data_IF_923287762149
#
_entry.id   IF_923287762149
#
_cell.length_a   1.000
_cell.length_b   1.000
_cell.length_c   1.000
_cell.angle_alpha   90.00
_cell.angle_beta   90.00
_cell.angle_gamma   90.00
#
_symmetry.space_group_name_H-M   'P 1'
#
loop_
_entity.id
_entity.type
_entity.pdbx_description
1 polymer ?
#
# COMPACT_ATOMS: atom_id res chain seq x y z
N UNK A 1 45.05 -35.08 -7.42
CA UNK A 1 44.81 -33.80 -8.18
C UNK A 1 43.16 -33.43 -8.37
N UNK A 2 41.86 -34.45 -8.43
CA UNK A 2 40.63 -34.46 -8.96
C UNK A 2 40.36 -33.91 -8.07
N UNK A 3 40.34 -33.92 -6.58
CA UNK A 3 39.44 -33.21 -5.59
C UNK A 3 39.41 -31.86 -5.80
N UNK A 4 40.79 -30.81 -5.94
CA UNK A 4 40.79 -29.73 -5.93
C UNK A 4 40.49 -29.44 -7.24
N UNK A 5 40.08 -29.84 -8.19
CA UNK A 5 40.00 -29.67 -9.05
C UNK A 5 38.05 -29.48 -9.51
N UNK A 6 37.46 -30.29 -8.86
CA UNK A 6 36.63 -30.36 -8.63
C UNK A 6 35.62 -29.22 -7.33
N UNK A 7 36.42 -28.54 -6.88
CA UNK A 7 36.55 -27.83 -4.97
C UNK A 7 36.36 -26.35 -6.06
N UNK A 8 37.03 -26.59 -6.46
CA UNK A 8 37.45 -24.64 -7.67
C UNK A 8 36.28 -24.78 -8.85
N UNK A 9 35.95 -25.59 -9.22
CA UNK A 9 34.65 -25.81 -10.18
C UNK A 9 33.38 -25.59 -9.66
N UNK A 10 33.51 -26.31 -8.45
CA UNK A 10 31.93 -26.03 -7.48
C UNK A 10 32.20 -24.33 -6.88
N UNK A 11 33.03 -23.76 -6.36
CA UNK A 11 33.21 -22.66 -6.13
C UNK A 11 33.08 -21.56 -6.94
N UNK A 12 33.66 -21.69 -8.20
CA UNK A 12 33.14 -20.94 -9.24
C UNK A 12 31.52 -20.72 -9.78
N UNK A 13 31.58 -22.19 -10.03
CA UNK A 13 29.52 -22.47 -10.29
C UNK A 13 28.70 -21.23 -9.19
N UNK A 14 29.16 -21.86 -7.87
CA UNK A 14 28.06 -21.18 -7.10
C UNK A 14 28.55 -20.04 -6.73
N UNK A 15 29.35 -19.16 -7.02
CA UNK A 15 29.52 -17.59 -7.57
C UNK A 15 28.77 -17.34 -8.36
N UNK A 16 28.59 -17.91 -9.24
CA UNK A 16 28.64 -17.31 -10.78
C UNK A 16 26.72 -17.40 -10.46
N UNK A 17 26.48 -18.61 -10.19
CA UNK A 17 25.01 -18.99 -10.10
C UNK A 17 24.87 -17.98 -8.85
N UNK A 18 25.15 -18.08 -7.94
CA UNK A 18 24.31 -16.76 -6.85
C UNK A 18 24.14 -15.60 -7.40
N UNK A 19 25.39 -14.83 -8.19
CA UNK A 19 25.68 -13.34 -8.71
C UNK A 19 24.39 -13.28 -9.73
N UNK A 20 24.60 -14.40 -9.91
CA UNK A 20 23.03 -14.01 -11.40
C UNK A 20 21.77 -13.99 -10.72
N UNK A 21 21.70 -15.01 -9.53
CA UNK A 21 20.38 -15.39 -8.80
C UNK A 21 19.92 -13.98 -8.39
N UNK A 22 21.05 -13.25 -7.94
CA UNK A 22 20.81 -12.21 -7.16
C UNK A 22 20.41 -11.12 -8.12
N UNK A 23 21.25 -10.92 -9.03
CA UNK A 23 20.83 -9.99 -10.20
C UNK A 23 19.37 -9.67 -10.56
N UNK A 24 19.01 -11.03 -10.78
CA UNK A 24 17.57 -11.18 -11.80
C UNK A 24 16.59 -10.72 -10.11
N UNK A 25 16.75 -10.82 -8.99
CA UNK A 25 15.95 -10.34 -8.43
C UNK A 25 16.04 -8.93 -7.61
N UNK A 26 17.03 -8.42 -7.81
CA UNK A 26 17.60 -7.10 -7.95
C UNK A 26 16.71 -5.92 -8.30
N UNK A 27 17.17 -6.67 -10.19
CA UNK A 27 16.54 -5.50 -10.77
C UNK A 27 14.67 -5.93 -11.46
N UNK A 28 14.24 -6.89 -11.08
CA UNK A 28 12.53 -6.85 -10.70
C UNK A 28 12.35 -6.11 -9.89
N UNK A 29 13.07 -5.95 -8.72
CA UNK A 29 12.77 -5.01 -7.55
C UNK A 29 13.08 -3.36 -7.95
N UNK A 30 13.87 -3.04 -8.15
CA UNK A 30 14.21 -1.97 -9.00
C UNK A 30 13.17 -0.99 -9.80
N UNK A 31 12.65 -1.78 -10.97
CA UNK A 31 11.79 -1.26 -11.85
C UNK A 31 10.67 -1.68 -11.33
N UNK A 32 10.34 -2.69 -10.84
CA UNK A 32 8.79 -2.56 -9.64
C UNK A 32 8.66 -1.60 -8.75
N UNK A 33 9.37 -1.37 -7.93
CA UNK A 33 9.27 -0.43 -6.84
C UNK A 33 9.09 1.23 -7.15
N UNK A 34 9.48 1.45 -8.56
CA UNK A 34 9.41 2.70 -9.42
C UNK A 34 8.19 2.95 -9.81
N UNK A 35 7.58 2.18 -10.64
CA UNK A 35 6.22 2.10 -11.11
C UNK A 35 5.02 2.09 -10.03
N UNK A 36 5.03 1.10 -8.84
CA UNK A 36 4.35 1.13 -7.84
C UNK A 36 4.11 2.38 -6.77
N UNK A 37 5.39 2.95 -7.08
CA UNK A 37 5.03 4.63 -6.16
C UNK A 37 4.34 5.16 -7.18
N UNK A 38 4.87 5.37 -8.16
CA UNK A 38 4.01 6.63 -9.34
C UNK A 38 2.54 6.27 -9.03
N UNK A 39 2.27 4.84 -9.09
CA UNK A 39 0.60 4.29 -9.23
C UNK A 39 0.12 4.92 -7.91
N UNK A 40 0.56 4.90 -6.25
CA UNK A 40 -0.02 5.26 -5.46
C UNK A 40 -0.53 6.57 -5.73
N UNK A 41 0.78 7.34 -6.08
CA UNK A 41 0.83 8.77 -6.12
C UNK A 41 -0.13 9.04 -7.20
N UNK A 42 -0.48 8.96 -8.06
CA UNK A 42 -1.82 9.25 -8.64
C UNK A 42 -3.37 8.66 -8.09
N UNK A 43 -2.83 7.41 -7.20
CA UNK A 43 -4.44 7.26 -6.60
C UNK A 43 -4.42 8.65 -5.59
N UNK A 44 -3.33 9.08 -4.91
CA UNK A 44 -3.57 10.32 -4.03
C UNK A 44 -4.49 11.52 -4.64
N UNK A 45 -4.28 11.55 -6.25
CA UNK A 45 -4.14 12.54 -7.58
C UNK A 45 -5.73 12.46 -7.56
N UNK A 46 -6.25 11.41 -7.74
CA UNK A 46 -7.76 10.95 -8.40
C UNK A 46 -8.83 10.89 -7.62
N UNK A 47 -8.33 10.55 -6.45
CA UNK A 47 -8.95 10.42 -5.23
C UNK A 47 -8.53 10.60 -3.83
N UNK A 48 -8.32 12.08 -3.43
CA UNK A 48 -7.60 12.96 -2.75
C UNK A 48 -8.38 12.74 -1.19
N UNK A 49 -9.60 12.49 -1.34
CA UNK A 49 -10.74 11.92 -0.24
C UNK A 49 -10.59 11.19 0.25
N UNK A 50 -10.82 9.86 -0.22
CA UNK A 50 -10.67 8.71 -0.32
C UNK A 50 -9.40 8.22 0.41
N UNK A 51 -8.49 8.38 -0.10
CA UNK A 51 -6.94 7.52 0.01
C UNK A 51 -6.51 8.38 1.55
N UNK A 52 -7.08 10.06 1.60
CA UNK A 52 -6.84 10.60 2.84
C UNK A 52 -7.64 9.64 4.65
N UNK A 53 -8.85 9.50 3.70
CA UNK A 53 -9.96 8.55 4.78
C UNK A 53 -9.30 7.35 5.42
N UNK A 54 -8.81 6.38 4.18
CA UNK A 54 -8.09 5.19 3.84
C UNK A 54 -6.52 5.44 4.66
N UNK A 55 -5.98 6.20 4.99
CA UNK A 55 -4.73 6.78 5.58
C UNK A 55 -4.87 7.00 7.07
N UNK A 56 -6.27 7.57 7.65
CA UNK A 56 -6.25 8.30 8.36
C UNK A 56 -6.57 6.83 9.69
N UNK A 57 -6.92 5.87 8.73
CA UNK A 57 -8.00 4.75 9.43
C UNK A 57 -6.97 3.16 9.45
N UNK A 58 -6.06 3.23 8.95
CA UNK A 58 -5.01 2.41 8.67
C UNK A 58 -3.64 3.02 9.42
N UNK A 59 -3.50 4.03 9.72
CA UNK A 59 -2.51 4.58 10.41
C UNK A 59 -2.76 4.79 11.88
N UNK A 60 -4.34 4.89 12.27
CA UNK A 60 -4.79 4.72 13.45
C UNK A 60 -3.68 4.08 14.71
N UNK A 61 -3.25 4.38 15.77
CA UNK A 61 -2.30 3.59 16.49
C UNK A 61 -3.21 2.09 17.40
N UNK A 62 -4.87 2.09 16.90
CA UNK A 62 -5.66 1.03 17.24
C UNK A 62 -5.38 -0.09 16.09
N UNK A 63 -5.60 0.53 14.93
CA UNK A 63 -5.74 -0.26 13.65
C UNK A 63 -4.38 -0.58 12.90
N UNK A 64 -3.17 -0.66 13.94
CA UNK A 64 -2.45 -1.51 13.42
C UNK A 64 -1.56 -2.37 12.77
N UNK A 65 -3.11 -3.47 13.33
CA UNK A 65 -2.74 -4.66 12.97
C UNK A 65 -3.69 -5.25 12.14
N UNK A 66 -4.90 -4.38 12.27
CA UNK A 66 -6.00 -4.48 11.12
C UNK A 66 -5.53 -4.42 9.65
N UNK A 67 -5.73 -5.49 8.65
CA UNK A 67 -5.81 -5.67 7.27
C UNK A 67 -6.74 -5.99 6.26
N UNK A 68 -7.96 -6.26 6.93
CA UNK A 68 -9.01 -6.38 6.72
C UNK A 68 -10.21 -5.19 7.02
N UNK A 69 -10.87 -5.11 5.63
CA UNK A 69 -11.82 -4.30 5.92
C UNK A 69 -13.20 -4.38 5.18
N UNK A 70 -14.55 -3.90 5.25
CA UNK A 70 -15.86 -3.58 4.86
C UNK A 70 -15.96 -2.52 4.27
N UNK A 71 -16.80 -2.60 3.13
CA UNK A 71 -17.43 -1.51 2.15
C UNK A 71 -18.75 -1.79 2.23
N UNK A 72 -19.21 -0.83 3.20
CA UNK A 72 -20.49 -1.39 3.57
C UNK A 72 -21.71 0.31 3.70
N UNK A 73 -22.99 0.34 3.69
CA UNK A 73 -23.91 1.14 3.76
C UNK A 73 -23.20 1.65 5.60
N UNK A 74 -23.88 2.64 5.74
CA UNK A 74 -23.71 3.18 7.58
C UNK A 74 -24.52 2.34 8.09
N UNK A 75 -25.71 2.28 7.46
CA UNK A 75 -27.04 1.99 8.15
C UNK A 75 -26.62 -0.10 8.42
N UNK A 76 -25.65 -0.23 7.54
CA UNK A 76 -25.40 -2.13 7.54
C UNK A 76 -24.85 -2.55 8.91
N UNK A 77 -25.82 -3.57 9.60
CA UNK A 77 -25.01 -4.37 11.17
C UNK A 77 -24.83 -5.09 10.58
N UNK A 78 -22.94 -5.30 10.99
CA UNK A 78 -21.84 -5.95 10.47
C UNK A 78 -21.75 -6.66 11.80
N UNK A 79 -21.46 -8.29 12.52
CA UNK A 79 -21.16 -8.78 13.79
C UNK A 79 -20.17 -9.59 12.70
N UNK A 80 -18.84 -9.43 13.51
CA UNK A 80 -17.35 -9.90 13.11
C UNK A 80 -16.83 -9.76 14.75
N UNK A 81 -16.43 -11.11 14.48
CA UNK A 81 -15.31 -11.57 16.03
C UNK A 81 -13.96 -11.13 15.71
N UNK A 82 -14.21 -11.21 14.56
CA UNK A 82 -12.51 -10.72 14.45
C UNK A 82 -12.57 -9.13 13.80
N UNK A 83 -11.35 -8.19 14.30
CA UNK A 83 -11.42 -6.79 14.23
C UNK A 83 -11.72 -6.42 13.04
N UNK A 84 -12.32 -5.28 12.13
CA UNK A 84 -12.06 -4.82 10.43
C UNK A 84 -12.23 -3.66 10.56
N UNK A 85 -12.00 -3.13 9.49
CA UNK A 85 -12.03 -1.82 9.46
C UNK A 85 -13.41 -1.78 8.58
N UNK A 86 -14.16 -0.33 8.83
CA UNK A 86 -15.34 0.09 8.04
C UNK A 86 -15.21 1.17 7.47
N UNK A 87 -15.57 0.94 6.22
CA UNK A 87 -15.59 2.01 5.15
C UNK A 87 -17.28 2.44 4.80
N UNK A 88 -17.73 3.63 4.56
CA UNK A 88 -19.11 3.91 4.17
C UNK A 88 -18.72 3.64 2.87
N UNK A 89 -19.97 2.95 2.56
CA UNK A 89 -19.81 2.69 0.84
C UNK A 89 -20.41 4.32 0.49
N UNK A 90 -19.62 4.55 -0.84
CA UNK A 90 -19.74 5.72 -1.84
C UNK A 90 -19.00 5.11 -2.72
N UNK A 91 -19.42 6.16 -3.71
CA UNK A 91 -19.14 6.30 -5.52
C UNK A 91 -17.75 6.45 -5.34
N UNK A 92 -17.13 6.98 -4.89
CA UNK A 92 -15.57 7.57 -4.81
C UNK A 92 -15.04 6.26 -4.77
N UNK A 93 -15.46 5.69 -3.04
CA UNK A 93 -14.64 4.59 -2.56
C UNK A 93 -15.15 3.75 -3.81
N UNK A 94 -16.07 3.16 -4.24
CA UNK A 94 -16.23 2.08 -5.04
C UNK A 94 -14.92 2.29 -6.21
N UNK A 95 -15.18 3.53 -6.68
CA UNK A 95 -14.18 3.82 -7.71
C UNK A 95 -12.15 3.35 -7.28
N UNK A 96 -12.29 4.23 -6.48
CA UNK A 96 -10.81 3.78 -5.59
C UNK A 96 -10.60 2.04 -5.49
N UNK A 97 -11.75 1.23 -4.91
CA UNK A 97 -11.09 0.04 -4.49
C UNK A 97 -11.43 -0.79 -6.12
N UNK A 98 -11.95 -0.63 -6.79
CA UNK A 98 -11.60 -1.03 -7.90
C UNK A 98 -10.40 -0.96 -8.66
N UNK A 99 -9.67 -0.01 -8.56
CA UNK A 99 -8.44 0.48 -9.05
C UNK A 99 -7.23 -0.02 -8.10
N UNK A 100 -7.24 -0.45 -6.86
CA UNK A 100 -6.74 -1.21 -5.82
C UNK A 100 -6.70 -2.30 -5.75
N UNK A 101 -7.81 -3.03 -6.19
CA UNK A 101 -8.13 -5.00 -6.82
C UNK A 101 -7.27 -4.51 -7.94
N UNK A 102 -7.64 -3.65 -9.00
CA UNK A 102 -6.52 -4.02 -10.41
C UNK A 102 -5.49 -3.91 -10.21
N UNK A 103 -4.54 -3.55 -9.67
CA UNK A 103 -3.61 -3.03 -9.17
C UNK A 103 -2.85 -4.45 -8.22
N UNK A 104 -3.67 -5.32 -7.50
CA UNK A 104 -3.12 -6.43 -6.38
C UNK A 104 -3.09 -5.51 -5.60
N UNK A 105 -2.94 -4.27 -5.14
CA UNK A 105 -2.82 -3.79 -3.61
C UNK A 105 -4.40 -4.25 -2.44
N UNK A 106 -5.34 -4.55 -2.87
CA UNK A 106 -6.32 -5.24 -2.04
C UNK A 106 -6.93 -6.93 -3.14
N UNK A 107 -7.41 -7.53 -2.16
CA UNK A 107 -7.47 -8.47 -2.55
C UNK A 107 -9.31 -9.39 -2.05
N UNK A 108 -10.20 -9.12 -2.86
CA UNK A 108 -11.41 -9.63 -2.77
C UNK A 108 -11.61 -11.28 -2.60
N UNK A 109 -12.06 -11.00 -0.62
CA UNK A 109 -11.95 -12.33 -0.02
C UNK A 109 -13.34 -13.34 -0.69
N UNK A 110 -12.77 -15.06 -0.90
CA UNK A 110 -14.02 -15.90 -1.67
C UNK A 110 -15.22 -15.82 -0.95
N UNK A 111 -15.72 -15.82 0.13
CA UNK A 111 -16.63 -15.74 0.69
C UNK A 111 -17.53 -14.86 1.79
N UNK A 112 -17.33 -13.68 1.17
CA UNK A 112 -17.96 -11.97 1.44
C UNK A 112 -17.52 -11.11 0.50
N UNK A 113 -18.63 -10.98 -0.18
CA UNK A 113 -19.01 -9.74 -1.43
C UNK A 113 -17.99 -8.55 -1.32
N UNK A 114 -18.15 -8.20 0.49
CA UNK A 114 -18.08 -6.84 0.63
C UNK A 114 -16.52 -6.61 1.57
N UNK A 115 -15.85 -7.71 1.56
CA UNK A 115 -14.92 -7.60 3.08
C UNK A 115 -13.66 -7.85 1.50
N UNK A 116 -12.86 -6.89 2.21
CA UNK A 116 -11.10 -6.95 1.07
C UNK A 116 -10.40 -7.36 2.62
N UNK A 117 -8.81 -7.91 1.78
CA UNK A 117 -7.90 -7.49 2.75
C UNK A 117 -7.03 -6.78 1.80
N UNK A 118 -6.26 -6.20 2.76
CA UNK A 118 -4.76 -4.98 1.69
C UNK A 118 -3.64 -6.00 1.76
N UNK A 119 -3.16 -6.04 0.62
CA UNK A 119 -1.90 -6.57 0.61
C UNK A 119 -0.44 -5.76 1.21
N UNK A 120 0.12 -7.06 2.00
CA UNK A 120 1.35 -6.17 3.13
C UNK A 120 2.20 -5.29 2.48
N UNK A 121 2.92 -5.95 0.90
CA UNK A 121 3.77 -5.07 0.51
C UNK A 121 3.16 -3.68 0.12
N UNK A 122 1.81 -3.27 -0.46
CA UNK A 122 1.27 -2.13 -0.70
C UNK A 122 0.65 -1.53 0.84
N UNK A 123 1.14 -2.11 1.87
CA UNK A 123 0.33 -1.46 3.31
C UNK A 123 2.36 -0.87 3.59
N UNK A 124 3.49 -1.70 3.12
CA UNK A 124 4.65 -1.23 3.83
C UNK A 124 4.87 0.40 2.83
N UNK A 125 4.72 0.28 1.76
CA UNK A 125 4.96 1.39 0.30
C UNK A 125 3.72 2.45 0.86
N UNK A 126 2.71 2.52 1.17
CA UNK A 126 1.95 3.58 1.81
C UNK A 126 2.76 3.81 3.10
N UNK A 127 2.76 3.29 4.33
CA UNK A 127 3.63 3.38 5.28
C UNK A 127 5.06 4.27 4.82
N UNK A 128 5.74 3.84 4.14
CA UNK A 128 6.81 4.42 3.73
C UNK A 128 6.56 6.07 3.28
N UNK A 129 5.84 5.91 2.02
CA UNK A 129 5.35 7.34 1.77
C UNK A 129 4.96 8.08 3.06
N UNK A 130 3.47 8.01 3.64
CA UNK A 130 3.62 8.67 4.71
C UNK A 130 4.54 9.33 5.88
N UNK A 131 5.49 7.99 6.05
CA UNK A 131 6.12 8.77 6.76
C UNK A 131 7.60 9.48 6.21
N UNK A 132 8.11 9.70 5.07
CA UNK A 132 8.49 10.51 3.87
C UNK A 132 8.04 11.98 4.52
N UNK A 133 6.74 11.89 3.81
CA UNK A 133 5.79 13.42 4.66
C UNK A 133 6.28 13.76 5.65
N UNK A 134 6.30 13.28 6.41
CA UNK A 134 6.23 13.37 8.15
C UNK A 134 7.59 14.46 8.22
N UNK A 135 8.61 13.94 7.68
CA UNK A 135 9.97 14.14 7.62
C UNK A 135 10.02 15.24 7.29
N UNK A 136 9.52 15.91 5.93
CA UNK A 136 9.64 17.09 5.20
C UNK A 136 9.07 18.57 6.34
N UNK A 137 7.98 18.20 7.34
CA UNK A 137 7.59 19.33 7.88
C UNK A 137 8.76 19.55 9.32
N UNK A 138 9.75 18.54 9.67
CA UNK A 138 10.59 19.03 10.52
C UNK A 138 12.30 19.92 10.22
N UNK A 139 12.20 20.18 8.96
CA UNK A 139 13.48 21.37 8.24
C UNK A 139 13.11 22.18 7.95
N UNK A 140 11.93 22.76 7.93
CA UNK A 140 11.76 24.38 7.12
C UNK A 140 11.01 24.89 8.13
N UNK A 141 11.83 26.00 8.87
CA UNK A 141 10.86 26.94 9.51
C UNK A 141 9.93 27.78 8.78
N UNK A 142 8.37 27.38 8.65
CA UNK A 142 7.14 27.62 8.23
C UNK A 142 7.80 29.02 6.92
N UNK A 143 6.89 28.57 5.95
CA UNK A 143 5.59 29.27 5.64
C UNK A 143 4.50 27.83 5.25
N UNK A 144 3.64 27.57 5.68
CA UNK A 144 1.98 27.31 4.53
C UNK A 144 2.06 26.04 3.84
N UNK A 145 2.39 24.49 4.09
CA UNK A 145 1.85 24.32 2.75
C UNK A 145 0.40 23.28 3.56
N UNK A 146 -0.66 24.90 2.94
CA UNK A 146 -2.20 24.10 2.70
C UNK A 146 -2.58 22.78 2.59
N UNK A 147 -2.71 21.99 3.28
CA UNK A 147 -3.94 20.77 2.59
C UNK A 147 -5.09 21.50 2.17
N UNK A 148 -5.15 21.87 0.99
CA UNK A 148 -6.34 22.47 0.43
C UNK A 148 -7.40 21.79 0.57
N UNK A 149 -8.18 21.99 2.21
CA UNK A 149 -9.60 21.65 2.32
C UNK A 149 -10.46 22.74 1.69
N UNK A 150 -11.13 22.20 0.72
CA UNK A 150 -12.21 22.67 -0.16
C UNK A 150 -13.30 22.46 0.42
N UNK A 151 -13.20 23.31 1.77
CA UNK A 151 -14.90 23.38 2.18
C UNK A 151 -16.00 24.04 1.17
N UNK A 152 -17.25 23.42 -0.01
CA UNK A 152 -18.08 24.04 -0.09
C UNK A 152 -19.01 24.28 0.65
N UNK A 153 -18.43 25.62 1.16
CA UNK A 153 -20.19 26.30 1.46
C UNK A 153 -21.00 26.44 0.59
N UNK A 154 -22.18 25.76 0.44
CA UNK A 154 -23.16 26.20 -0.03
C UNK A 154 -23.92 26.83 0.77
N UNK A 155 -24.27 28.16 0.09
CA UNK A 155 -25.15 29.33 0.15
C UNK A 155 -27.05 28.75 1.13
N UNK A 156 -26.92 29.93 1.86
CA UNK A 156 -28.29 29.99 2.11
C UNK A 156 -28.14 31.42 3.01
#
# INVERSE_FOLDING_TARGET
MSFLSGLLLGCIIGVVGYYSIHRYFTQDQEEGVNSQEEDILSLFNDFPQEMQVLCAMLFMPEHQNIREFFVVDPSAIMNSATPRLRFNLSEGLLHLIARLEEWGCIEQLEHDSLLYKIEEDFFEDLMALHQQQAVKDESVSTPEINCRISVAEQSA
#
